data_IF_011732843218
#
_entry.id   IF_011732843218
#
_cell.length_a   1.000
_cell.length_b   1.000
_cell.length_c   1.000
_cell.angle_alpha   90.00
_cell.angle_beta   90.00
_cell.angle_gamma   90.00
#
_symmetry.space_group_name_H-M   'P 1'
#
loop_
_entity.id
_entity.type
_entity.pdbx_description
1 polymer ?
#
# COMPACT_ATOMS: atom_id res chain seq x y z
N UNK A 1 32.26 -28.39 -21.40
CA UNK A 1 31.86 -27.77 -20.05
C UNK A 1 30.95 -26.70 -20.61
N UNK A 2 30.88 -25.74 -21.58
CA UNK A 2 30.26 -25.19 -22.58
C UNK A 2 28.36 -25.43 -22.24
N UNK A 3 28.82 -26.81 -22.24
CA UNK A 3 26.88 -27.75 -22.33
C UNK A 3 26.41 -27.90 -21.27
N UNK A 4 27.19 -27.85 -20.12
CA UNK A 4 26.68 -28.00 -18.81
C UNK A 4 26.63 -26.87 -18.74
N UNK A 5 27.27 -25.90 -18.72
CA UNK A 5 26.84 -24.17 -18.22
C UNK A 5 25.76 -23.71 -18.88
N UNK A 6 25.43 -24.30 -20.04
CA UNK A 6 24.21 -23.19 -20.79
C UNK A 6 23.12 -24.29 -20.10
N UNK A 7 22.63 -25.77 -20.23
CA UNK A 7 22.23 -26.48 -19.46
C UNK A 7 21.67 -25.99 -17.79
N UNK A 8 22.80 -25.48 -16.68
CA UNK A 8 22.38 -24.74 -15.82
C UNK A 8 21.85 -23.76 -16.06
N UNK A 9 22.31 -22.43 -17.07
CA UNK A 9 21.62 -21.01 -16.89
C UNK A 9 20.29 -21.37 -17.01
N UNK A 10 19.99 -22.32 -18.36
CA UNK A 10 18.65 -22.42 -19.11
C UNK A 10 17.77 -22.74 -17.59
N UNK A 11 18.07 -23.90 -17.08
CA UNK A 11 17.44 -24.48 -15.77
C UNK A 11 16.66 -23.36 -14.54
N UNK A 12 18.36 -22.41 -14.17
CA UNK A 12 17.97 -21.56 -13.48
C UNK A 12 16.99 -19.84 -13.74
N UNK A 13 17.00 -19.73 -15.17
CA UNK A 13 16.31 -19.06 -16.29
C UNK A 13 14.58 -19.40 -15.70
N UNK A 14 14.42 -20.51 -15.90
CA UNK A 14 13.21 -20.70 -16.28
C UNK A 14 12.90 -21.49 -14.61
N UNK A 15 13.73 -21.49 -13.61
CA UNK A 15 13.22 -21.78 -12.68
C UNK A 15 12.35 -20.25 -11.65
N UNK A 16 13.70 -19.51 -12.47
CA UNK A 16 13.45 -17.94 -11.77
C UNK A 16 11.58 -17.60 -12.31
N UNK A 17 11.77 -17.40 -14.20
CA UNK A 17 10.28 -17.07 -14.51
C UNK A 17 9.00 -18.29 -13.31
N UNK A 18 9.39 -19.03 -13.37
CA UNK A 18 8.45 -20.06 -12.63
C UNK A 18 8.24 -19.53 -11.64
N UNK A 19 9.18 -19.13 -10.23
CA UNK A 19 9.48 -18.32 -9.22
C UNK A 19 8.55 -17.48 -9.40
N UNK A 20 8.93 -16.32 -10.26
CA UNK A 20 8.21 -15.00 -10.31
C UNK A 20 6.84 -15.07 -10.75
N UNK A 21 6.42 -16.08 -11.44
CA UNK A 21 5.20 -16.44 -11.78
C UNK A 21 3.85 -16.89 -10.93
N UNK A 22 4.46 -17.92 -10.03
CA UNK A 22 3.88 -18.01 -8.35
C UNK A 22 4.32 -17.21 -7.43
N UNK A 23 4.91 -16.36 -7.16
CA UNK A 23 5.41 -15.07 -6.75
C UNK A 23 3.89 -14.39 -6.45
N UNK A 24 3.62 -13.96 -8.32
CA UNK A 24 2.94 -12.91 -8.29
C UNK A 24 1.15 -13.59 -7.75
N UNK A 25 1.27 -14.73 -8.35
CA UNK A 25 -0.22 -15.17 -8.28
C UNK A 25 -0.26 -15.05 -6.48
N UNK A 26 0.55 -15.77 -5.86
CA UNK A 26 0.34 -15.90 -4.21
C UNK A 26 0.36 -14.98 -3.43
N UNK A 27 1.06 -13.38 -3.85
CA UNK A 27 1.26 -12.10 -3.49
C UNK A 27 -0.08 -11.65 -2.81
N UNK A 28 0.06 -10.93 -1.86
CA UNK A 28 -1.41 -10.25 -1.17
C UNK A 28 -1.74 -9.33 -1.99
N UNK A 29 -3.43 -9.42 -2.18
CA UNK A 29 -3.83 -8.60 -3.46
C UNK A 29 -5.05 -7.48 -2.69
N UNK A 30 -5.67 -6.78 -2.91
CA UNK A 30 -7.28 -6.04 -2.57
C UNK A 30 -7.22 -5.97 -0.83
N UNK A 31 -6.00 -5.02 -0.62
CA UNK A 31 -5.78 -4.05 1.01
C UNK A 31 -5.40 -2.77 0.37
N UNK A 32 -6.19 -1.76 0.99
CA UNK A 32 -5.28 -0.67 0.49
C UNK A 32 -3.79 -0.31 0.66
N UNK A 33 -3.01 -0.89 1.35
CA UNK A 33 -2.13 -1.00 1.51
C UNK A 33 -1.17 -1.41 0.34
N UNK A 34 -1.87 -2.66 -0.29
CA UNK A 34 -0.59 -3.37 -1.14
C UNK A 34 -1.25 -2.47 -2.43
N UNK A 35 -2.90 -2.43 -2.54
CA UNK A 35 -3.30 -1.40 -4.08
C UNK A 35 -2.65 0.33 -3.63
N UNK A 36 -2.46 0.92 -2.98
CA UNK A 36 -2.27 1.97 -3.04
C UNK A 36 -0.53 1.92 -2.93
N UNK A 37 -0.13 0.76 -2.84
CA UNK A 37 1.37 0.85 -3.11
C UNK A 37 1.65 0.64 -4.24
N UNK A 38 1.52 -0.64 -5.16
CA UNK A 38 1.34 -1.51 -6.40
C UNK A 38 1.32 -0.32 -7.66
N UNK A 39 0.04 0.13 -6.96
CA UNK A 39 -0.27 1.28 -8.01
C UNK A 39 0.38 2.87 -8.18
N UNK A 40 0.76 2.99 -6.97
CA UNK A 40 2.10 3.58 -7.41
C UNK A 40 3.38 3.29 -7.86
N UNK A 41 4.31 2.25 -8.04
CA UNK A 41 5.27 1.51 -8.49
C UNK A 41 4.68 1.85 -10.25
N UNK A 42 2.85 2.23 -10.10
CA UNK A 42 2.61 2.35 -11.94
C UNK A 42 2.46 3.51 -12.27
N UNK A 43 3.07 4.38 -11.51
CA UNK A 43 2.61 5.65 -12.13
C UNK A 43 4.12 6.55 -12.17
N UNK A 44 3.83 7.32 -13.78
CA UNK A 44 4.93 7.94 -14.24
C UNK A 44 5.60 8.54 -13.58
N UNK A 45 6.99 8.48 -14.11
CA UNK A 45 7.89 9.74 -13.35
C UNK A 45 6.88 11.32 -13.67
N UNK A 46 7.42 11.69 -12.08
CA UNK A 46 7.02 13.10 -11.78
C UNK A 46 6.00 13.59 -12.34
N UNK A 47 5.06 12.70 -12.04
CA UNK A 47 3.43 12.93 -12.39
C UNK A 47 2.35 13.08 -11.42
N UNK A 48 3.26 13.30 -9.60
CA UNK A 48 2.76 13.59 -8.94
C UNK A 48 3.26 14.75 -8.03
N UNK A 49 2.52 15.78 -7.63
CA UNK A 49 2.83 17.32 -7.05
C UNK A 49 2.56 17.00 -5.86
N UNK A 50 1.82 16.71 -5.27
CA UNK A 50 1.34 15.97 -3.83
C UNK A 50 0.81 15.19 -3.47
N UNK A 51 1.66 14.60 -2.22
CA UNK A 51 1.93 13.02 -2.17
C UNK A 51 1.45 12.90 -0.65
N UNK A 52 -0.31 12.61 -0.73
CA UNK A 52 -0.45 12.08 1.07
C UNK A 52 0.05 10.74 1.96
N UNK A 53 0.46 10.93 2.87
CA UNK A 53 0.99 9.93 3.90
C UNK A 53 0.08 9.76 4.92
N UNK A 54 -0.26 9.22 5.16
CA UNK A 54 -1.30 8.71 6.70
C UNK A 54 -1.83 7.20 6.69
N UNK A 55 -3.00 7.30 7.60
CA UNK A 55 -3.82 6.09 8.29
C UNK A 55 -4.73 5.87 7.23
N UNK A 56 -5.79 5.38 7.74
CA UNK A 56 -7.00 5.47 7.37
C UNK A 56 -7.74 6.78 6.72
N UNK A 57 -7.83 7.93 8.02
CA UNK A 57 -8.21 8.99 7.85
C UNK A 57 -7.72 9.56 7.00
N UNK A 58 -6.40 9.66 6.03
CA UNK A 58 -6.05 9.99 4.66
C UNK A 58 -6.71 9.30 3.70
N UNK A 59 -6.80 7.86 4.26
CA UNK A 59 -7.58 7.11 3.04
C UNK A 59 -8.78 7.32 2.73
N UNK A 60 -9.70 7.79 3.76
CA UNK A 60 -10.88 8.00 3.55
C UNK A 60 -11.54 9.69 3.23
N UNK A 61 -10.53 10.59 3.44
CA UNK A 61 -11.09 11.63 3.64
C UNK A 61 -10.54 12.10 2.74
N UNK A 62 -9.01 11.67 1.66
CA UNK A 62 -8.93 12.50 0.68
C UNK A 62 -8.78 11.91 -0.52
N UNK A 63 -9.54 12.91 -1.40
CA UNK A 63 -9.93 12.19 -2.61
C UNK A 63 -9.12 13.08 -3.79
N UNK A 64 -7.83 12.15 -4.58
CA UNK A 64 -6.77 12.67 -5.15
C UNK A 64 -8.03 13.00 -6.63
N UNK A 65 -8.88 12.38 -7.38
CA UNK A 65 -9.93 13.07 -8.45
C UNK A 65 -10.72 13.94 -8.24
N UNK A 66 -11.35 14.09 -6.84
CA UNK A 66 -11.77 15.55 -6.97
C UNK A 66 -10.83 16.55 -7.05
N UNK A 67 -9.30 16.65 -6.12
CA UNK A 67 -8.36 17.43 -6.25
C UNK A 67 -8.08 18.10 -7.73
N UNK A 68 -8.13 17.04 -8.70
CA UNK A 68 -7.94 17.10 -9.59
C UNK A 68 -8.82 17.84 -10.70
N UNK A 69 -9.87 17.32 -10.71
CA UNK A 69 -11.17 17.96 -11.37
C UNK A 69 -11.73 19.20 -11.06
N UNK A 70 -11.44 19.65 -9.84
CA UNK A 70 -11.92 20.60 -8.94
C UNK A 70 -10.59 21.61 -9.61
N UNK A 71 -9.71 21.52 -8.87
CA UNK A 71 -8.12 22.85 -8.43
C UNK A 71 -7.10 22.06 -9.25
N UNK A 72 -7.33 21.01 -10.38
CA UNK A 72 -5.81 20.62 -11.15
C UNK A 72 -4.80 19.96 -10.45
N UNK A 73 -4.80 19.39 -9.35
CA UNK A 73 -3.74 19.27 -8.29
C UNK A 73 -3.45 17.64 -8.69
N UNK A 74 -2.64 17.66 -9.26
CA UNK A 74 -2.00 15.89 -9.77
C UNK A 74 -1.22 15.51 -8.58
N UNK A 75 -2.15 14.83 -7.75
CA UNK A 75 -2.12 14.72 -5.91
C UNK A 75 -2.17 12.75 -5.92
N UNK A 76 -1.64 12.04 -4.87
CA UNK A 76 -1.20 10.85 -4.62
C UNK A 76 -1.61 10.44 -3.06
N UNK A 77 -2.83 9.56 -3.17
CA UNK A 77 -3.19 8.91 -1.96
C UNK A 77 -2.25 7.70 -1.59
N UNK A 78 -1.31 7.86 -0.60
CA UNK A 78 -0.25 6.91 -0.58
C UNK A 78 -0.40 6.06 0.61
N UNK A 79 -1.25 6.22 1.26
CA UNK A 79 -2.17 6.26 3.38
C UNK A 79 -2.36 4.90 3.02
N UNK A 80 -2.81 3.70 4.04
CA UNK A 80 -2.89 2.93 4.49
C UNK A 80 -3.90 2.66 5.75
N UNK A 81 -4.73 2.00 5.90
CA UNK A 81 -4.99 1.23 6.97
C UNK A 81 -4.27 1.29 8.25
N UNK A 82 -4.53 2.15 8.96
CA UNK A 82 -3.03 2.40 10.31
C UNK A 82 -2.04 2.39 10.03
N UNK A 83 -1.58 3.08 8.85
CA UNK A 83 -0.26 2.91 8.15
C UNK A 83 0.85 3.79 9.41
N UNK A 84 1.80 3.20 10.46
CA UNK A 84 2.58 3.57 11.32
C UNK A 84 3.34 4.57 10.49
N UNK A 85 4.27 5.54 11.00
CA UNK A 85 4.84 6.58 11.18
C UNK A 85 6.12 5.70 9.96
N UNK A 86 6.62 4.73 10.58
CA UNK A 86 7.99 4.31 10.19
C UNK A 86 7.71 3.82 8.47
N UNK A 87 6.54 2.72 8.44
CA UNK A 87 5.60 2.81 6.88
C UNK A 87 5.19 3.83 5.97
N UNK A 88 4.88 5.35 6.65
CA UNK A 88 4.97 6.40 5.91
C UNK A 88 6.54 6.71 5.29
N UNK A 89 7.40 6.87 6.11
CA UNK A 89 8.60 7.06 6.36
C UNK A 89 9.61 6.20 4.93
N UNK A 90 9.41 4.98 4.96
CA UNK A 90 10.14 3.73 4.15
C UNK A 90 9.08 4.22 2.62
N UNK A 91 7.13 4.76 2.72
CA UNK A 91 7.00 5.38 1.32
C UNK A 91 7.09 6.13 0.66
N UNK A 92 7.49 7.28 1.40
CA UNK A 92 8.23 8.41 1.31
C UNK A 92 9.78 8.10 0.47
N UNK A 93 10.42 7.53 0.94
CA UNK A 93 11.85 7.03 0.55
C UNK A 93 11.61 6.56 -1.11
N UNK A 94 10.43 5.46 -1.33
CA UNK A 94 10.57 4.69 -2.24
C UNK A 94 9.96 5.74 -3.24
N UNK A 95 8.68 6.98 -2.78
CA UNK A 95 8.36 8.11 -3.82
C UNK A 95 9.22 8.57 -4.04
N UNK A 96 10.20 9.20 -3.40
CA UNK A 96 10.87 10.06 -4.21
C UNK A 96 12.34 9.40 -4.99
N UNK A 97 11.66 8.00 -4.88
CA UNK A 97 12.88 7.55 -6.53
C UNK A 97 12.36 8.07 -7.60
N UNK A 98 11.23 8.21 -7.34
CA UNK A 98 10.49 8.16 -9.02
C UNK A 98 9.85 9.60 -9.52
N UNK A 99 9.66 10.04 -8.36
CA UNK A 99 8.62 11.30 -8.12
C UNK A 99 9.18 12.76 -7.54
N UNK A 100 9.49 14.06 -7.89
CA UNK A 100 9.50 15.56 -7.43
C UNK A 100 8.27 15.74 -7.13
N UNK A 101 7.92 15.61 -6.06
CA UNK A 101 6.67 16.47 -5.36
C UNK A 101 6.82 17.55 -4.91
N UNK A 102 6.39 18.82 -5.36
CA UNK A 102 6.51 19.78 -4.39
C UNK A 102 5.68 19.99 -3.29
N UNK A 103 4.86 19.12 -2.76
CA UNK A 103 3.93 19.17 -1.03
C UNK A 103 4.09 17.87 -0.91
N UNK A 104 4.53 17.30 0.41
CA UNK A 104 4.09 16.13 0.93
C UNK A 104 3.25 16.49 2.24
N UNK A 105 2.47 15.98 2.53
CA UNK A 105 0.99 16.00 3.80
C UNK A 105 1.01 14.83 4.31
N UNK A 106 1.65 14.67 5.74
CA UNK A 106 2.09 14.24 6.84
C UNK A 106 0.69 13.91 7.73
N UNK A 107 0.17 13.06 7.95
CA UNK A 107 -1.15 12.82 8.64
C UNK A 107 -0.46 12.71 10.34
N UNK A 108 -1.02 13.06 11.68
CA UNK A 108 -0.35 13.37 12.64
C UNK A 108 -1.08 12.33 13.76
N UNK A 109 -2.10 12.04 13.07
CA UNK A 109 -2.87 10.73 13.83
C UNK A 109 -2.20 9.88 14.74
N UNK A 110 -1.58 8.97 14.08
CA UNK A 110 -0.77 8.15 14.52
C UNK A 110 0.33 7.95 15.20
N UNK A 111 0.69 9.52 15.40
CA UNK A 111 1.84 9.65 16.15
C UNK A 111 1.36 10.06 17.71
N UNK A 112 0.07 10.59 17.57
CA UNK A 112 -0.68 10.24 19.01
C UNK A 112 -1.21 8.91 19.30
N UNK A 113 -1.06 7.77 18.49
CA UNK A 113 -1.96 6.68 18.95
C UNK A 113 -0.77 5.61 19.15
N UNK A 114 -0.53 5.58 20.31
CA UNK A 114 0.71 5.21 21.06
C UNK A 114 0.52 3.90 21.28
N UNK A 115 -1.10 3.21 21.03
CA UNK A 115 -1.16 1.67 20.82
C UNK A 115 -0.86 1.18 19.59
N UNK A 116 -0.44 1.46 18.65
CA UNK A 116 -0.54 1.09 17.31
C UNK A 116 1.18 0.56 17.00
N UNK A 117 2.03 0.70 18.21
CA UNK A 117 3.31 0.13 18.12
C UNK A 117 3.51 -1.06 18.31
N UNK A 118 2.31 -1.75 19.05
CA UNK A 118 1.98 -2.61 19.93
C UNK A 118 2.37 -3.97 18.30
N UNK A 119 2.67 -5.13 18.53
CA UNK A 119 3.41 -6.43 17.83
C UNK A 119 1.63 -7.22 17.74
N UNK A 120 0.82 -6.70 18.14
CA UNK A 120 -0.67 -6.99 17.83
C UNK A 120 -1.35 -6.78 17.07
N UNK A 121 -0.79 -6.09 15.90
CA UNK A 121 -1.74 -5.79 14.47
C UNK A 121 -0.57 -6.52 13.50
N UNK A 122 -0.09 -7.70 13.44
CA UNK A 122 0.73 -8.48 12.70
C UNK A 122 0.26 -7.76 10.99
N UNK A 123 -0.67 -7.97 10.58
CA UNK A 123 -1.25 -8.10 9.72
C UNK A 123 -0.90 -6.49 8.65
N UNK A 124 -0.91 -5.47 9.77
CA UNK A 124 -0.63 -3.80 9.23
C UNK A 124 0.60 -3.57 9.10
N UNK A 125 1.65 -4.24 9.89
CA UNK A 125 2.92 -4.51 9.36
C UNK A 125 3.46 -5.85 8.26
N UNK A 126 2.57 -6.68 8.08
CA UNK A 126 2.56 -7.60 6.99
C UNK A 126 2.41 -6.91 5.52
N UNK A 127 0.85 -5.67 5.65
CA UNK A 127 0.60 -5.04 4.42
C UNK A 127 1.66 -3.88 3.98
N UNK A 128 2.04 -3.39 4.88
CA UNK A 128 3.08 -2.17 4.63
C UNK A 128 4.32 -2.73 4.22
N UNK A 129 4.96 -4.48 4.69
CA UNK A 129 6.47 -4.88 3.84
C UNK A 129 6.45 -5.33 2.92
N UNK A 130 4.96 -6.29 2.67
CA UNK A 130 5.15 -6.99 1.59
C UNK A 130 4.20 -6.16 0.29
N UNK A 131 3.56 -5.12 0.36
CA UNK A 131 3.13 -4.05 -0.91
C UNK A 131 5.13 -3.59 -1.43
N UNK A 132 6.26 -3.39 -0.68
CA UNK A 132 6.94 -2.53 -1.34
C UNK A 132 7.88 -3.95 -1.71
N UNK A 133 8.29 -3.34 -3.31
CA UNK A 133 9.43 -3.73 -3.72
C UNK A 133 10.37 -4.31 -3.57
N UNK A 134 11.22 -5.50 -3.69
CA UNK A 134 12.42 -5.63 -2.97
C UNK A 134 13.49 -4.27 -3.00
N UNK A 135 13.97 -3.88 -2.36
CA UNK A 135 15.12 -2.61 -1.87
C UNK A 135 15.30 -2.55 -0.76
N UNK A 136 16.39 -1.27 -0.44
CA UNK A 136 17.57 -1.72 0.61
C UNK A 136 16.24 -1.15 1.74
N UNK A 137 15.16 0.03 1.32
CA UNK A 137 14.43 0.47 1.81
C UNK A 137 13.47 -0.55 2.64
N UNK A 138 12.99 -1.44 1.94
CA UNK A 138 12.53 -2.47 2.37
C UNK A 138 13.41 -3.43 3.55
N UNK A 139 14.58 -3.87 3.03
CA UNK A 139 15.21 -4.71 3.99
C UNK A 139 15.31 -3.59 5.45
N UNK A 140 15.24 -1.94 5.14
CA UNK A 140 15.84 -1.50 6.43
C UNK A 140 14.17 -1.58 7.30
N UNK A 141 12.92 -1.45 6.63
CA UNK A 141 11.71 -1.15 7.26
C UNK A 141 11.92 -2.67 7.96
N UNK A 142 11.70 -3.75 7.25
CA UNK A 142 11.85 -5.27 7.92
C UNK A 142 13.03 -5.17 9.53
N UNK A 143 14.55 -4.56 9.33
CA UNK A 143 15.23 -4.41 10.09
C UNK A 143 14.35 -4.03 11.33
N UNK A 144 14.00 -2.84 11.28
CA UNK A 144 13.91 -1.51 12.27
C UNK A 144 12.50 -2.06 13.07
N UNK A 145 11.18 -2.53 12.62
CA UNK A 145 9.96 -3.09 12.88
C UNK A 145 9.84 -4.31 12.96
N UNK A 146 10.76 -5.44 12.71
CA UNK A 146 10.40 -6.72 12.84
C UNK A 146 11.19 -7.06 13.80
N UNK A 147 11.28 -7.80 14.79
CA UNK A 147 12.14 -8.77 15.87
C UNK A 147 13.49 -9.69 15.08
N UNK A 148 14.57 -9.57 15.63
CA UNK A 148 15.21 -10.42 14.53
C UNK A 148 15.32 -11.89 14.52
N UNK A 149 14.83 -12.25 15.36
CA UNK A 149 14.01 -13.74 14.99
C UNK A 149 13.13 -14.30 14.26
N UNK A 150 12.31 -13.51 13.90
CA UNK A 150 11.15 -13.27 12.89
C UNK A 150 11.43 -13.12 11.23
N UNK A 151 12.85 -12.26 11.13
CA UNK A 151 13.41 -11.84 10.43
C UNK A 151 12.90 -13.07 8.73
N UNK A 152 13.21 -14.03 8.98
CA UNK A 152 12.70 -15.21 8.36
C UNK A 152 11.50 -15.09 7.62
N UNK A 153 10.63 -14.80 8.35
CA UNK A 153 9.24 -14.84 7.96
C UNK A 153 9.16 -13.36 6.72
N UNK A 154 9.55 -12.59 6.66
CA UNK A 154 9.65 -11.05 5.87
C UNK A 154 10.15 -11.29 4.96
N UNK A 155 11.79 -11.59 4.71
CA UNK A 155 12.57 -11.95 3.45
C UNK A 155 12.02 -13.01 2.51
N UNK A 156 11.48 -13.99 3.53
CA UNK A 156 10.84 -15.02 2.34
C UNK A 156 9.57 -15.25 2.48
N UNK A 157 8.74 -14.38 1.63
CA UNK A 157 7.50 -14.32 1.23
C UNK A 157 6.60 -15.44 0.74
N UNK A 158 7.13 -16.61 0.74
CA UNK A 158 6.81 -18.28 0.51
C UNK A 158 6.41 -18.76 2.02
N UNK A 159 6.67 -18.10 3.14
CA UNK A 159 6.71 -18.96 4.15
C UNK A 159 5.61 -17.98 4.58
N UNK A 160 5.21 -16.61 4.56
CA UNK A 160 3.62 -16.45 4.63
C UNK A 160 2.51 -16.46 3.99
N UNK A 161 2.73 -16.95 2.69
CA UNK A 161 2.06 -17.26 1.23
C UNK A 161 1.28 -19.25 1.64
N UNK A 162 1.96 -19.32 2.56
CA UNK A 162 1.80 -20.79 2.67
C UNK A 162 0.30 -21.30 3.02
N UNK A 163 -0.40 -20.45 3.94
CA UNK A 163 -1.58 -20.22 3.82
C UNK A 163 -2.49 -20.01 3.10
N UNK A 164 -2.26 -19.24 1.70
CA UNK A 164 -3.50 -18.87 0.63
C UNK A 164 -3.92 -19.60 -0.31
N UNK A 165 -3.21 -21.22 0.13
CA UNK A 165 -3.41 -22.16 -1.25
C UNK A 165 -5.22 -21.81 -1.09
N UNK A 166 -5.86 -22.45 -0.48
CA UNK A 166 -7.54 -22.47 -0.08
C UNK A 166 -8.23 -21.06 -0.50
N UNK A 167 -7.74 -19.96 -0.68
CA UNK A 167 -8.36 -18.51 -0.87
C UNK A 167 -8.18 -17.59 -2.09
N UNK A 168 -6.98 -18.78 -2.80
CA UNK A 168 -7.33 -18.24 -4.44
C UNK A 168 -8.12 -18.35 -4.95
N UNK A 169 -8.46 -16.88 -6.04
CA UNK A 169 -9.71 -16.78 -7.10
C UNK A 169 -9.09 -16.50 -8.26
N UNK A 170 -9.85 -16.50 -9.51
CA UNK A 170 -9.91 -16.18 -10.85
C UNK A 170 -9.34 -15.05 -10.61
N UNK A 171 -9.26 -13.87 -9.75
CA UNK A 171 -8.90 -12.66 -9.93
C UNK A 171 -7.43 -12.87 -9.54
N UNK A 172 -6.74 -13.29 -8.66
CA UNK A 172 -5.67 -13.90 -8.53
C UNK A 172 -5.01 -14.29 -9.87
N UNK A 173 -5.15 -14.65 -10.96
CA UNK A 173 -4.41 -15.04 -12.12
C UNK A 173 -4.85 -13.72 -13.06
N UNK A 174 -5.76 -13.06 -13.07
CA UNK A 174 -6.05 -11.81 -13.58
C UNK A 174 -5.33 -10.28 -13.37
N UNK A 175 -4.52 -9.88 -14.39
CA UNK A 175 -3.84 -8.64 -13.93
C UNK A 175 -4.79 -7.74 -14.48
N UNK A 176 -5.95 -7.17 -13.56
CA UNK A 176 -6.45 -5.71 -13.49
C UNK A 176 -5.67 -4.40 -13.84
N UNK A 177 -5.90 -3.58 -14.32
CA UNK A 177 -5.27 -2.17 -15.18
C UNK A 177 -5.80 -1.10 -14.48
N UNK A 178 -7.22 -1.65 -14.20
CA UNK A 178 -8.15 -0.20 -14.14
C UNK A 178 -7.48 0.64 -12.64
N UNK A 179 -6.90 -0.45 -11.75
CA UNK A 179 -6.26 0.28 -10.29
C UNK A 179 -4.96 1.20 -10.42
N UNK A 180 -4.33 1.20 -11.82
CA UNK A 180 -3.62 2.49 -11.78
C UNK A 180 -4.24 3.71 -11.85
N UNK A 181 -5.42 4.16 -12.46
CA UNK A 181 -6.36 5.15 -12.16
C UNK A 181 -6.61 5.65 -11.30
N UNK A 182 -7.24 5.20 -9.74
CA UNK A 182 -7.57 5.12 -8.52
C UNK A 182 -6.15 6.25 -7.91
N UNK A 183 -5.49 6.37 -7.98
CA UNK A 183 -4.09 7.34 -7.34
C UNK A 183 -3.96 7.07 -5.73
N UNK A 184 -4.40 5.42 -5.45
CA UNK A 184 -4.30 5.24 -4.15
C UNK A 184 -5.96 5.04 -3.68
N UNK A 185 -6.96 5.83 -4.23
CA UNK A 185 -8.25 5.25 -3.59
C UNK A 185 -8.39 3.72 -3.64
N UNK A 186 -9.20 3.32 -2.58
CA UNK A 186 -10.01 2.05 -2.69
C UNK A 186 -11.36 2.54 -3.31
N UNK A 187 -12.00 1.91 -4.39
CA UNK A 187 -13.27 2.34 -4.94
C UNK A 187 -13.73 1.00 -4.34
N UNK A 188 -15.27 1.29 -3.33
CA UNK A 188 -15.96 0.22 -2.38
C UNK A 188 -17.55 0.69 -3.69
N UNK A 189 -18.02 -0.17 -4.13
CA UNK A 189 -19.49 -0.18 -4.66
C UNK A 189 -20.74 -0.87 -3.40
N UNK A 190 -20.51 -1.36 -2.58
CA UNK A 190 -21.01 -2.67 -1.43
C UNK A 190 -22.21 -1.36 -0.52
N UNK A 191 -23.26 -1.77 -1.03
CA UNK A 191 -24.38 -1.30 -0.09
C UNK A 191 -24.56 -1.55 0.97
N UNK A 192 -24.06 -1.41 1.96
CA UNK A 192 -24.60 -2.11 3.27
C UNK A 192 -25.99 -1.30 3.95
N UNK A 193 -26.84 -2.56 4.38
CA UNK A 193 -28.10 -2.08 5.25
C UNK A 193 -27.69 -1.66 6.28
N UNK A 194 -27.45 -0.76 6.79
CA UNK A 194 -27.39 -0.31 8.17
C UNK A 194 -28.60 -0.12 9.33
N UNK A 195 -28.66 -1.14 9.81
CA UNK A 195 -29.86 -1.77 11.05
C UNK A 195 -29.28 -0.36 12.20
N UNK A 196 -30.36 1.00 12.09
CA UNK A 196 -30.48 2.07 12.92
C UNK A 196 -30.54 1.25 14.04
N UNK A 197 -28.95 1.17 14.94
CA UNK A 197 -29.43 0.19 15.84
C UNK A 197 -28.45 1.50 17.40
N UNK A 198 -27.99 2.65 16.51
CA UNK A 198 -27.36 3.24 17.63
C UNK A 198 -27.60 5.14 17.04
N UNK A 199 -27.27 5.85 18.06
CA UNK A 199 -27.85 7.18 17.64
C UNK A 199 -26.62 7.69 17.43
N UNK A 200 -26.37 7.72 15.93
CA UNK A 200 -25.28 9.01 15.06
C UNK A 200 -26.14 10.42 15.61
N UNK A 201 -25.22 10.49 16.64
CA UNK A 201 -25.07 12.46 16.43
C UNK A 201 -25.23 13.23 15.01
N UNK A 202 -26.35 13.64 14.47
CA UNK A 202 -25.84 14.60 13.26
C UNK A 202 -24.98 16.10 14.15
N UNK A 203 -23.69 15.18 13.52
CA UNK A 203 -22.82 16.24 13.81
C UNK A 203 -22.91 17.27 12.64
N UNK A 204 -23.85 18.41 12.90
CA UNK A 204 -24.24 19.58 12.40
C UNK A 204 -22.48 20.23 12.44
N UNK A 205 -21.76 19.48 12.24
CA UNK A 205 -20.12 20.87 11.64
C UNK A 205 -20.77 21.91 10.72
N UNK A 206 -20.46 23.05 11.09
CA UNK A 206 -20.82 24.50 10.40
C UNK A 206 -19.43 24.26 9.53
N UNK A 207 -20.01 23.49 8.24
CA UNK A 207 -18.72 23.52 7.05
C UNK A 207 -19.45 24.92 6.51
N UNK A 208 -18.46 25.72 7.08
CA UNK A 208 -18.17 26.90 6.51
C UNK A 208 -19.21 28.33 6.88
N UNK A 209 -18.98 28.48 8.58
CA UNK A 209 -19.25 29.95 8.62
C UNK A 209 -18.41 30.73 7.56
N UNK A 210 -18.83 31.74 6.40
CA UNK A 210 -18.04 31.98 5.70
C UNK A 210 -17.22 33.08 6.89
N UNK A 211 -16.02 33.31 6.76
CA UNK A 211 -15.10 34.76 6.95
C UNK A 211 -15.69 35.65 5.70
N UNK A 212 -16.94 36.47 6.52
CA UNK A 212 -17.25 37.45 5.10
C UNK A 212 -16.92 38.46 5.99
N UNK A 213 -15.75 38.85 5.45
CA UNK A 213 -14.64 40.33 6.03
C UNK A 213 -14.64 40.43 7.60
#
# INVERSE_FOLDING_TARGET
MKIKAIKIISFLLIFCVLLYSVSRVFRFKGNDSFDATHTFYKQPKNSIDVLFLGSSHVHFDIDPAILYKEYGISSYNFSSSSQTLLNSYFRLKEALKTQKTKLIILEGYILSAYDYTSYDMPHIFMSGIFSMHFSLNKVNLIKLQIPKNRWNEFFNPFYTYHNKYSSLSISDFIQSDYIKFVKGLTITYNVMNLNKNNTFTEEKLPLTDIVEE
#
